data_IF_111939187377
#
_entry.id   IF_111939187377
#
_cell.length_a   1.000
_cell.length_b   1.000
_cell.length_c   1.000
_cell.angle_alpha   90.00
_cell.angle_beta   90.00
_cell.angle_gamma   90.00
#
_symmetry.space_group_name_H-M   'P 1'
#
loop_
_entity.id
_entity.type
_entity.pdbx_description
1 polymer ?
#
# COMPACT_ATOMS: atom_id res chain seq x y z
N UNK A 1 5.70 8.40 1.25
CA UNK A 1 6.88 7.41 1.27
C UNK A 1 6.21 5.80 1.02
N UNK A 2 6.74 5.31 0.23
CA UNK A 2 5.63 3.96 -0.16
C UNK A 2 6.15 2.92 0.90
N UNK A 3 5.47 1.60 1.05
CA UNK A 3 5.43 0.78 1.96
C UNK A 3 6.33 0.07 1.37
N UNK A 4 6.84 -0.12 -0.05
CA UNK A 4 8.31 -0.82 0.05
C UNK A 4 9.50 -0.39 0.09
N UNK A 5 9.03 0.81 1.27
CA UNK A 5 10.66 1.39 1.57
C UNK A 5 11.42 2.71 0.64
N UNK A 6 10.99 2.73 -0.35
CA UNK A 6 11.41 3.52 -0.87
C UNK A 6 11.01 5.22 -0.71
N UNK A 7 12.23 6.45 -0.80
CA UNK A 7 12.26 7.21 -0.19
C UNK A 7 12.71 8.56 -1.50
N UNK A 8 12.79 7.85 -2.26
CA UNK A 8 13.14 9.38 -3.68
C UNK A 8 14.18 8.54 -4.26
N UNK A 9 14.19 9.11 -5.54
CA UNK A 9 15.51 8.31 -6.46
C UNK A 9 16.57 9.06 -6.35
N UNK A 10 16.55 10.91 -6.77
CA UNK A 10 17.15 11.56 -6.02
C UNK A 10 16.62 12.76 -4.92
N UNK A 11 17.92 13.43 -4.63
CA UNK A 11 17.38 14.95 -3.82
C UNK A 11 17.08 16.04 -4.61
N UNK A 12 15.98 16.51 -4.44
CA UNK A 12 15.00 17.65 -5.23
C UNK A 12 15.65 18.93 -4.22
N UNK A 13 16.78 20.09 -4.28
CA UNK A 13 17.14 21.09 -3.34
C UNK A 13 15.99 22.04 -3.63
N UNK A 14 15.31 22.95 -2.62
CA UNK A 14 14.50 23.96 -2.48
C UNK A 14 15.44 25.27 -2.57
N UNK A 15 15.10 25.85 -2.92
CA UNK A 15 15.53 27.23 -2.71
C UNK A 15 14.64 28.27 -1.85
N UNK A 16 15.04 27.50 -0.50
CA UNK A 16 14.21 28.66 0.60
C UNK A 16 14.34 30.23 0.80
N UNK A 17 15.05 30.98 -0.16
CA UNK A 17 15.05 32.04 -0.38
C UNK A 17 14.13 32.57 -1.13
N UNK A 18 14.17 31.61 -2.10
CA UNK A 18 13.15 32.15 -3.19
C UNK A 18 11.45 31.58 -2.84
N UNK A 19 11.18 30.45 -1.89
CA UNK A 19 9.95 30.20 -1.53
C UNK A 19 9.42 31.82 -0.43
N UNK A 20 10.71 32.15 0.29
CA UNK A 20 10.00 32.95 1.78
C UNK A 20 9.67 32.29 2.20
N UNK A 21 8.70 33.71 2.95
CA UNK A 21 7.61 33.36 3.90
C UNK A 21 6.56 32.31 3.70
N UNK A 22 6.20 31.92 2.21
CA UNK A 22 4.99 31.98 1.66
C UNK A 22 4.76 30.36 1.71
N UNK A 23 3.30 29.54 1.83
CA UNK A 23 3.39 28.27 2.19
C UNK A 23 4.06 27.62 0.76
N UNK A 24 4.44 26.24 0.52
CA UNK A 24 5.27 25.85 -0.29
C UNK A 24 4.19 25.24 -1.18
N UNK A 25 2.89 25.20 -1.22
CA UNK A 25 1.37 25.03 -2.30
C UNK A 25 1.27 26.17 -3.19
N UNK A 26 1.82 27.54 -2.81
CA UNK A 26 1.74 29.00 -2.97
C UNK A 26 3.04 29.32 -3.73
N UNK A 27 4.31 28.58 -3.66
CA UNK A 27 5.41 28.77 -4.31
C UNK A 27 5.44 27.81 -5.74
N UNK A 28 6.00 28.73 -7.00
CA UNK A 28 5.80 27.63 -7.87
C UNK A 28 7.38 26.96 -7.83
N UNK A 29 7.09 25.73 -7.01
CA UNK A 29 8.13 24.82 -6.80
C UNK A 29 8.12 23.71 -8.40
N UNK A 30 8.81 23.46 -8.49
CA UNK A 30 9.17 22.83 -9.76
C UNK A 30 8.87 21.23 -9.38
N UNK A 31 7.78 20.29 -9.62
CA UNK A 31 8.01 18.90 -8.79
C UNK A 31 7.63 18.49 -10.27
N UNK A 32 8.39 18.38 -11.47
CA UNK A 32 8.53 18.03 -12.07
C UNK A 32 9.27 16.36 -12.04
N UNK A 33 10.53 16.66 -11.91
CA UNK A 33 11.73 15.55 -11.31
C UNK A 33 11.30 14.85 -9.99
N UNK A 34 10.55 15.27 -9.40
CA UNK A 34 10.13 14.62 -7.85
C UNK A 34 8.46 13.58 -8.35
N UNK A 35 7.91 14.04 -9.17
CA UNK A 35 7.01 13.48 -9.59
C UNK A 35 7.30 12.38 -10.75
N UNK A 36 8.34 12.77 -11.26
CA UNK A 36 8.61 11.45 -12.36
C UNK A 36 8.88 10.04 -11.51
N UNK A 37 10.30 10.72 -10.56
CA UNK A 37 10.35 9.57 -10.18
C UNK A 37 9.66 8.65 -9.31
N UNK A 38 8.50 9.44 -8.69
CA UNK A 38 7.36 8.96 -7.89
C UNK A 38 6.68 8.21 -8.83
N UNK A 39 6.47 8.35 -10.18
CA UNK A 39 5.35 7.73 -11.12
C UNK A 39 6.13 6.26 -11.28
N UNK A 40 7.65 6.57 -12.01
CA UNK A 40 8.11 5.63 -12.09
C UNK A 40 8.61 4.45 -11.12
N UNK A 41 8.71 4.73 -9.82
CA UNK A 41 8.57 3.79 -8.34
C UNK A 41 7.33 3.26 -8.40
N UNK A 42 6.30 3.46 -8.72
CA UNK A 42 4.80 2.82 -8.98
C UNK A 42 4.79 2.08 -10.05
N UNK A 43 5.12 2.17 -10.91
CA UNK A 43 4.99 1.47 -12.00
C UNK A 43 5.76 0.37 -11.86
N UNK A 44 7.00 0.45 -11.28
CA UNK A 44 7.82 -0.95 -10.97
C UNK A 44 7.82 -1.27 -10.00
N UNK A 45 7.00 -0.75 -8.68
CA UNK A 45 6.24 -1.85 -7.62
C UNK A 45 5.24 -2.24 -8.46
N UNK A 46 4.12 -1.73 -9.16
CA UNK A 46 3.27 -2.44 -10.13
C UNK A 46 3.68 -3.76 -11.07
N UNK A 47 4.59 -3.38 -11.37
CA UNK A 47 5.15 -4.76 -12.61
C UNK A 47 5.55 -5.73 -11.57
N UNK A 48 5.90 -5.38 -10.34
CA UNK A 48 6.82 -6.48 -9.35
C UNK A 48 5.36 -7.43 -8.46
N UNK A 49 4.83 -6.34 -8.09
CA UNK A 49 3.21 -7.02 -7.11
C UNK A 49 2.65 -8.44 -7.89
N UNK A 50 2.18 -9.04 -6.96
CA UNK A 50 1.46 -10.15 -7.42
C UNK A 50 0.36 -9.67 -8.10
N UNK A 51 -0.29 -10.27 -9.14
CA UNK A 51 -1.41 -9.05 -9.60
C UNK A 51 -2.73 -9.90 -9.39
N UNK A 52 -3.08 -9.00 -8.82
CA UNK A 52 -5.04 -9.56 -8.60
C UNK A 52 -5.68 -10.21 -9.96
N UNK A 53 -6.17 -11.21 -9.66
CA UNK A 53 -7.54 -11.69 -10.61
C UNK A 53 -8.01 -10.37 -10.83
N UNK A 54 -8.84 -9.99 -11.97
CA UNK A 54 -9.71 -8.91 -11.78
C UNK A 54 -11.20 -8.77 -11.35
N UNK A 55 -11.75 -10.26 -11.31
CA UNK A 55 -13.07 -9.96 -10.98
C UNK A 55 -12.91 -9.42 -8.88
N UNK A 56 -11.67 -9.80 -8.60
CA UNK A 56 -11.27 -9.43 -7.22
C UNK A 56 -11.14 -8.32 -6.96
N UNK A 57 -10.31 -7.45 -7.94
CA UNK A 57 -9.89 -6.32 -8.26
C UNK A 57 -11.07 -5.47 -8.13
N UNK A 58 -11.72 -5.60 -8.91
CA UNK A 58 -13.32 -4.99 -9.07
C UNK A 58 -14.10 -4.98 -8.03
N UNK A 59 -14.67 -6.30 -7.45
CA UNK A 59 -15.17 -6.31 -6.02
C UNK A 59 -14.46 -5.20 -4.97
N UNK A 60 -13.28 -4.78 -4.80
CA UNK A 60 -12.42 -4.57 -3.67
C UNK A 60 -13.12 -3.08 -3.63
N UNK A 61 -12.78 -2.42 -5.25
CA UNK A 61 -13.47 -0.87 -5.71
C UNK A 61 -14.42 -0.86 -5.25
N UNK A 62 -15.80 -1.79 -5.31
CA UNK A 62 -17.38 -1.84 -5.21
C UNK A 62 -17.54 -1.43 -3.85
N UNK A 63 -16.49 -2.36 -2.75
CA UNK A 63 -16.86 -2.49 -1.74
C UNK A 63 -16.29 -0.74 -1.20
N UNK A 64 -15.14 -0.28 -1.63
CA UNK A 64 -14.25 0.79 -1.24
C UNK A 64 -15.42 1.97 -1.47
N UNK A 65 -16.02 1.63 -2.65
CA UNK A 65 -17.09 2.81 -2.71
C UNK A 65 -18.32 2.87 -2.05
N UNK A 66 -18.69 1.59 -1.91
CA UNK A 66 -20.51 1.26 -1.02
C UNK A 66 -19.78 1.88 0.38
N UNK A 67 -18.80 1.42 1.04
CA UNK A 67 -18.45 1.81 2.66
C UNK A 67 -18.47 3.43 2.49
N UNK A 68 -17.50 4.16 1.38
CA UNK A 68 -17.66 5.64 1.23
C UNK A 68 -19.11 6.17 1.73
N UNK A 69 -19.93 5.45 0.23
CA UNK A 69 -21.16 6.50 0.47
C UNK A 69 -21.82 6.21 1.97
N UNK A 70 -21.78 4.79 2.17
CA UNK A 70 -22.10 4.45 3.75
C UNK A 70 -21.74 5.62 4.92
N UNK A 71 -20.39 5.78 4.78
CA UNK A 71 -20.21 6.80 5.77
C UNK A 71 -20.54 7.95 6.37
N UNK A 72 -20.82 8.16 4.60
CA UNK A 72 -21.88 9.60 4.82
C UNK A 72 -23.51 9.29 4.94
N UNK A 73 -23.86 8.61 4.81
CA UNK A 73 -25.28 8.36 5.67
C UNK A 73 -25.34 8.10 7.03
N UNK A 74 -24.53 6.76 6.89
CA UNK A 74 -24.53 5.49 8.39
C UNK A 74 -23.39 5.29 8.65
N UNK A 75 -22.80 6.31 9.19
CA UNK A 75 -20.58 6.14 9.89
C UNK A 75 -20.96 4.58 10.69
N UNK A 76 -21.84 4.58 11.69
CA UNK A 76 -22.30 3.25 12.14
C UNK A 76 -21.83 1.71 11.65
N UNK A 77 -22.64 2.20 10.90
CA UNK A 77 -23.06 0.94 9.69
C UNK A 77 -21.51 0.56 8.74
N UNK A 78 -20.97 1.87 8.24
CA UNK A 78 -19.77 2.13 8.11
C UNK A 78 -18.45 0.84 8.44
N UNK A 79 -18.76 1.19 9.90
CA UNK A 79 -17.33 0.64 11.19
C UNK A 79 -18.00 -0.39 11.04
N UNK A 80 -19.38 -1.35 11.24
CA UNK A 80 -19.38 -2.24 11.68
C UNK A 80 -18.80 -3.26 10.07
N UNK A 81 -19.39 -3.14 9.24
CA UNK A 81 -18.75 -3.62 7.71
C UNK A 81 -17.05 -3.13 7.37
N UNK A 82 -16.65 -2.46 7.98
CA UNK A 82 -15.12 -2.55 8.17
C UNK A 82 -14.35 -3.14 8.98
N UNK A 83 -15.17 -3.78 10.80
CA UNK A 83 -15.40 -4.75 11.14
C UNK A 83 -15.22 -5.93 11.05
N UNK A 84 -16.35 -6.11 9.80
CA UNK A 84 -16.32 -7.49 9.33
C UNK A 84 -15.25 -7.80 7.95
N UNK A 85 -15.18 -7.09 7.39
CA UNK A 85 -13.63 -7.29 6.50
C UNK A 85 -12.55 -7.02 7.11
N UNK A 86 -12.39 -6.34 8.02
CA UNK A 86 -10.85 -6.91 8.85
C UNK A 86 -10.76 -8.35 9.32
N UNK A 87 -12.33 -8.80 9.81
CA UNK A 87 -11.94 -10.40 10.29
C UNK A 87 -12.12 -11.43 9.13
N UNK A 88 -12.56 -11.33 7.64
CA UNK A 88 -12.24 -11.72 6.89
C UNK A 88 -10.98 -11.75 6.55
N UNK A 89 -10.25 -10.65 6.46
CA UNK A 89 -8.71 -10.61 5.68
C UNK A 89 -7.90 -11.21 6.68
N UNK A 90 -8.02 -11.04 7.84
CA UNK A 90 -7.15 -11.97 8.91
C UNK A 90 -7.51 -12.77 8.95
N UNK A 91 -8.62 -13.76 8.86
CA UNK A 91 -8.35 -15.22 8.57
C UNK A 91 -8.02 -15.74 7.20
N UNK A 92 -8.13 -14.86 6.34
CA UNK A 92 -8.07 -15.62 4.99
C UNK A 92 -5.88 -15.25 4.67
N UNK A 93 -5.58 -14.16 5.18
CA UNK A 93 -4.43 -13.62 5.14
C UNK A 93 -3.62 -14.34 5.76
N UNK A 94 -4.26 -15.14 7.33
CA UNK A 94 -3.48 -16.23 7.59
C UNK A 94 -3.03 -17.76 7.12
N UNK A 95 -4.37 -18.04 6.68
CA UNK A 95 -4.69 -19.23 5.56
C UNK A 95 -3.06 -18.87 4.26
N UNK A 96 -3.40 -17.79 3.81
CA UNK A 96 -2.51 -17.54 2.92
C UNK A 96 -1.26 -17.17 2.71
N UNK A 97 -0.73 -17.15 4.05
CA UNK A 97 0.60 -16.90 4.51
C UNK A 97 1.21 -18.20 5.18
N UNK A 98 0.26 -19.26 5.51
CA UNK A 98 0.32 -20.56 6.18
C UNK A 98 0.88 -21.14 4.28
N UNK A 99 -0.02 -21.39 3.58
CA UNK A 99 0.60 -21.62 2.12
C UNK A 99 1.87 -21.38 1.76
N UNK A 100 2.28 -19.77 1.93
CA UNK A 100 3.58 -19.73 1.16
C UNK A 100 4.44 -20.59 2.52
N UNK A 101 4.17 -20.41 3.88
CA UNK A 101 5.32 -20.49 4.08
C UNK A 101 5.43 -22.50 4.18
N UNK A 102 4.83 -23.24 4.26
CA UNK A 102 4.70 -24.53 3.58
C UNK A 102 5.47 -24.91 2.18
N UNK A 103 5.03 -23.78 1.33
CA UNK A 103 5.82 -23.73 0.08
C UNK A 103 7.37 -23.26 0.87
N UNK A 104 7.84 -22.65 1.69
CA UNK A 104 8.99 -22.41 1.35
C UNK A 104 9.41 -20.76 0.86
N UNK A 105 8.65 -20.14 0.44
CA UNK A 105 8.42 -19.26 -0.11
C UNK A 105 9.06 -17.48 1.15
N UNK A 106 10.23 -17.37 0.18
CA UNK A 106 11.46 -16.44 0.64
C UNK A 106 10.42 -15.06 1.09
N UNK A 107 10.79 -14.05 2.07
CA UNK A 107 10.39 -13.03 2.97
C UNK A 107 10.19 -12.28 1.34
N UNK A 108 11.59 -11.99 0.61
CA UNK A 108 11.91 -11.13 -0.33
C UNK A 108 10.72 -11.49 -1.31
N UNK A 109 10.33 -13.06 -1.89
CA UNK A 109 9.48 -12.81 -2.64
C UNK A 109 8.19 -12.46 -2.40
N UNK A 110 7.98 -12.55 -0.92
CA UNK A 110 6.67 -12.01 -0.79
C UNK A 110 6.73 -10.46 -0.45
N UNK A 111 8.06 -9.88 0.13
CA UNK A 111 8.18 -8.54 0.07
C UNK A 111 7.86 -8.33 -1.60
N UNK A 112 8.13 -8.48 -2.30
CA UNK A 112 8.17 -8.15 -3.79
C UNK A 112 6.97 -8.11 -4.28
N UNK A 113 6.16 -9.24 -3.91
CA UNK A 113 5.07 -9.72 -4.58
C UNK A 113 3.92 -8.90 -4.10
N UNK A 114 4.16 -8.27 -2.39
CA UNK A 114 3.00 -7.60 -1.88
C UNK A 114 3.79 -5.82 -1.80
N UNK A 115 4.37 -5.46 -2.62
CA UNK A 115 4.87 -4.31 -2.50
C UNK A 115 5.49 -3.72 -1.74
N UNK A 116 6.17 -4.36 -0.30
CA UNK A 116 6.46 -3.92 0.75
C UNK A 116 7.50 -4.41 1.60
N UNK A 117 8.24 -4.00 2.78
CA UNK A 117 9.51 -4.46 3.22
C UNK A 117 9.51 -5.80 3.75
N UNK A 118 10.83 -6.02 3.33
CA UNK A 118 11.59 -7.97 3.58
C UNK A 118 11.29 -7.59 5.27
N UNK A 119 11.15 -6.91 6.58
CA UNK A 119 10.99 -6.70 7.10
C UNK A 119 9.35 -7.29 7.69
N UNK A 120 8.58 -6.48 6.93
CA UNK A 120 7.16 -6.68 6.88
C UNK A 120 6.89 -8.09 6.70
N UNK A 121 7.01 -8.13 5.35
CA UNK A 121 6.88 -9.82 5.06
C UNK A 121 7.31 -10.99 5.74
N UNK A 122 8.73 -11.00 6.48
CA UNK A 122 9.44 -11.73 7.05
C UNK A 122 8.35 -11.77 8.67
N UNK A 123 7.61 -10.67 9.49
CA UNK A 123 7.48 -11.06 10.33
C UNK A 123 5.63 -11.31 9.93
N UNK A 124 4.93 -11.64 8.64
CA UNK A 124 3.79 -11.74 8.28
C UNK A 124 4.25 -13.21 7.95
N UNK A 125 5.43 -14.36 7.74
CA UNK A 125 5.68 -15.42 7.52
C UNK A 125 5.64 -16.29 9.14
N UNK A 126 6.53 -15.15 10.00
CA UNK A 126 6.98 -16.25 11.48
C UNK A 126 5.47 -15.94 12.29
N UNK A 127 4.49 -14.96 12.11
CA UNK A 127 3.13 -15.51 12.74
C UNK A 127 2.49 -16.33 12.23
N UNK A 128 2.46 -17.17 11.33
CA UNK A 128 2.06 -17.99 10.50
C UNK A 128 2.18 -19.36 11.09
N UNK A 129 3.83 -19.27 11.86
CA UNK A 129 4.21 -20.56 12.66
C UNK A 129 3.91 -20.58 13.73
N UNK A 130 3.56 -19.53 14.22
CA UNK A 130 3.14 -19.82 15.69
C UNK A 130 1.54 -20.01 16.36
N UNK A 131 0.54 -19.88 15.13
CA UNK A 131 -0.98 -20.61 14.92
C UNK A 131 -1.00 -21.98 14.71
#
# INVERSE_FOLDING_TARGET
MCACGWRGAAGYPLDWAAVGDRPLYEADVDLTGPLADWNAHLSLVRDKAAPLPEPLAALLVEITEQLTATTADAPLAALRAVGVLERIAARVGREAVGVLAEDGVSAEAVATGLGTTRSKALMLLLTAQDG
#
